data_IF_895385581907
#
_entry.id   IF_895385581907
#
_cell.length_a   1.000
_cell.length_b   1.000
_cell.length_c   1.000
_cell.angle_alpha   90.00
_cell.angle_beta   90.00
_cell.angle_gamma   90.00
#
_symmetry.space_group_name_H-M   'P 1'
#
loop_
_entity.id
_entity.type
_entity.pdbx_description
1 polymer ?
#
# COMPACT_ATOMS: atom_id res chain seq x y z
N UNK A 1 -5.00 2.00 27.91
CA UNK A 1 -6.04 0.72 26.29
C UNK A 1 -5.68 1.38 25.39
N UNK A 2 -4.72 1.25 24.37
CA UNK A 2 -4.30 1.94 23.07
C UNK A 2 -4.85 0.56 22.21
N UNK A 3 -5.45 -0.26 21.79
CA UNK A 3 -5.31 -1.20 20.60
C UNK A 3 -6.01 -0.57 19.43
N UNK A 4 -4.67 -0.05 18.75
CA UNK A 4 -4.22 0.21 17.31
C UNK A 4 -5.37 -0.73 16.69
N UNK A 5 -6.23 -0.39 16.22
CA UNK A 5 -7.67 -1.19 15.77
C UNK A 5 -7.11 -0.67 13.95
N UNK A 6 -5.94 -2.04 13.59
CA UNK A 6 -6.11 -2.22 11.96
C UNK A 6 -7.04 -1.58 11.29
N UNK A 7 -7.33 -0.84 10.25
CA UNK A 7 -8.10 -0.06 9.58
C UNK A 7 -8.02 -1.47 8.56
N UNK A 8 -9.09 -1.96 8.66
CA UNK A 8 -9.21 -3.22 8.05
C UNK A 8 -9.56 -2.63 6.41
N UNK A 9 -8.22 -2.69 5.86
CA UNK A 9 -8.16 -2.41 4.15
C UNK A 9 -8.28 -4.22 3.67
N UNK A 10 -9.16 -4.17 2.76
CA UNK A 10 -9.91 -5.31 2.31
C UNK A 10 -8.52 -5.78 1.28
N UNK A 11 -8.28 -7.01 1.86
CA UNK A 11 -7.15 -7.74 1.16
C UNK A 11 -7.31 -7.90 -0.30
N UNK A 12 -6.49 -7.71 -1.24
CA UNK A 12 -6.42 -7.40 -2.57
C UNK A 12 -6.06 -8.48 -3.11
N UNK A 13 -6.74 -9.41 -3.69
CA UNK A 13 -6.82 -10.77 -4.13
C UNK A 13 -6.33 -10.84 -5.61
N UNK A 14 -5.67 -11.90 -6.10
CA UNK A 14 -5.60 -12.11 -7.57
C UNK A 14 -6.34 -11.95 -8.56
N UNK A 15 -7.82 -11.30 -8.22
CA UNK A 15 -9.02 -11.32 -9.09
C UNK A 15 -9.06 -9.75 -9.15
N UNK A 16 -8.83 -9.04 -8.33
CA UNK A 16 -8.74 -7.84 -8.23
C UNK A 16 -7.95 -7.47 -9.41
N UNK A 17 -6.56 -7.77 -9.53
CA UNK A 17 -5.55 -7.56 -10.62
C UNK A 17 -6.34 -7.55 -11.99
N UNK A 18 -6.64 -8.74 -12.47
CA UNK A 18 -7.00 -9.09 -13.27
C UNK A 18 -7.93 -8.28 -13.83
N UNK A 19 -9.45 -7.92 -13.28
CA UNK A 19 -10.24 -7.02 -13.22
C UNK A 19 -9.88 -5.64 -13.38
N UNK A 20 -8.73 -5.17 -13.13
CA UNK A 20 -8.10 -3.81 -13.13
C UNK A 20 -7.59 -4.01 -14.93
N UNK A 21 -6.63 -5.26 -14.94
CA UNK A 21 -6.06 -4.80 -16.23
C UNK A 21 -7.16 -5.14 -17.36
N UNK A 22 -8.42 -6.06 -17.19
CA UNK A 22 -9.07 -6.19 -18.37
C UNK A 22 -10.02 -4.63 -18.74
N UNK A 23 -10.25 -3.89 -17.56
CA UNK A 23 -10.19 -2.37 -17.59
C UNK A 23 -9.33 -1.16 -18.67
N UNK A 24 -7.73 -2.19 -18.39
CA UNK A 24 -6.56 -1.42 -19.18
C UNK A 24 -6.12 -0.31 -18.68
N UNK A 25 -6.43 -0.88 -16.99
CA UNK A 25 -5.80 -0.15 -16.26
C UNK A 25 -4.45 -0.45 -15.71
N UNK A 26 -3.73 0.41 -15.27
CA UNK A 26 -2.68 0.15 -14.30
C UNK A 26 -2.81 -0.22 -13.28
N UNK A 27 -2.07 -1.15 -11.96
CA UNK A 27 -2.47 -1.09 -10.54
C UNK A 27 -0.70 -1.15 -9.50
N UNK A 28 -0.89 -0.56 -8.39
CA UNK A 28 0.32 -1.41 -6.98
C UNK A 28 -0.82 -1.55 -6.08
N UNK A 29 -0.52 -3.02 -5.53
CA UNK A 29 -1.55 -3.41 -4.72
C UNK A 29 -0.81 -4.12 -3.54
N UNK A 30 -1.26 -3.54 -2.42
CA UNK A 30 -1.05 -4.22 -1.24
C UNK A 30 -1.17 -5.33 -1.16
N UNK A 31 -0.26 -6.99 -0.42
CA UNK A 31 -0.30 -7.93 -0.01
C UNK A 31 -0.64 -7.82 1.14
N UNK A 32 -1.56 -8.66 1.04
CA UNK A 32 -2.45 -8.55 2.85
C UNK A 32 -1.97 -10.53 3.43
N UNK A 33 -0.97 -10.05 4.47
CA UNK A 33 -1.25 -11.72 4.93
C UNK A 33 -0.59 -13.09 4.75
N UNK A 34 0.09 -13.35 5.72
CA UNK A 34 1.33 -14.31 5.23
C UNK A 34 0.66 -15.65 4.73
N UNK A 35 -0.47 -15.85 4.45
CA UNK A 35 -1.43 -16.79 4.01
C UNK A 35 -1.66 -16.84 2.67
N UNK A 36 -1.29 -15.77 1.91
CA UNK A 36 -1.86 -15.64 0.28
C UNK A 36 -0.51 -16.73 0.05
N UNK A 37 -0.42 -17.78 -0.97
CA UNK A 37 0.85 -18.00 -1.64
C UNK A 37 1.45 -17.39 -2.24
N UNK A 38 0.51 -16.32 -3.03
CA UNK A 38 1.47 -15.48 -3.58
C UNK A 38 2.72 -14.64 -2.87
N UNK A 39 2.29 -14.57 -1.75
CA UNK A 39 3.57 -13.51 -0.44
C UNK A 39 4.52 -14.37 -0.16
N UNK A 40 3.96 -15.97 -0.22
CA UNK A 40 5.36 -16.59 0.13
C UNK A 40 6.38 -16.87 -1.10
N UNK A 41 6.00 -17.07 -2.66
CA UNK A 41 6.33 -17.13 -3.94
C UNK A 41 7.30 -15.51 -4.21
N UNK A 42 6.65 -14.92 -3.97
CA UNK A 42 7.48 -14.11 -4.12
C UNK A 42 8.68 -13.32 -3.11
N UNK A 43 8.57 -13.59 -1.61
CA UNK A 43 9.52 -13.15 -0.91
C UNK A 43 10.40 -14.86 -1.09
N UNK A 44 10.38 -15.61 -1.73
CA UNK A 44 10.93 -16.93 -1.98
C UNK A 44 11.97 -16.30 -3.51
N UNK A 45 11.75 -15.75 -4.47
CA UNK A 45 12.07 -14.99 -5.33
C UNK A 45 12.86 -13.67 -5.13
N UNK A 46 12.12 -12.93 -4.05
CA UNK A 46 12.94 -11.72 -3.31
C UNK A 46 14.50 -12.56 -2.88
N UNK A 47 14.47 -13.36 -1.93
CA UNK A 47 15.50 -14.17 -1.27
C UNK A 47 16.42 -14.75 -2.76
N UNK A 48 16.01 -15.19 -3.47
CA UNK A 48 16.72 -15.59 -4.97
C UNK A 48 17.90 -14.28 -5.09
N UNK A 49 16.62 -13.00 -5.84
CA UNK A 49 17.47 -12.08 -6.44
C UNK A 49 19.14 -11.02 -5.41
N UNK A 50 18.36 -11.80 -4.07
CA UNK A 50 19.38 -11.18 -3.20
C UNK A 50 20.54 -12.00 -3.10
N UNK A 51 20.15 -13.58 -3.32
CA UNK A 51 21.42 -14.53 -3.71
C UNK A 51 22.36 -14.52 -4.80
N UNK A 52 21.20 -14.32 -5.74
CA UNK A 52 22.19 -13.93 -7.61
C UNK A 52 22.24 -11.98 -7.59
N UNK A 53 22.57 -11.57 -6.44
CA UNK A 53 23.06 -10.22 -6.87
C UNK A 53 21.88 -9.32 -7.34
N UNK A 54 21.80 -7.94 -6.83
CA UNK A 54 20.68 -6.77 -7.66
C UNK A 54 21.99 -6.30 -8.91
N UNK A 55 21.22 -5.93 -9.79
CA UNK A 55 22.04 -5.11 -11.03
C UNK A 55 21.13 -4.05 -10.99
N UNK A 56 21.76 -2.80 -11.35
CA UNK A 56 21.69 -1.53 -11.82
C UNK A 56 19.78 -1.46 -12.37
N UNK A 57 20.06 -2.80 -13.18
CA UNK A 57 18.98 -3.26 -14.40
C UNK A 57 17.47 -3.41 -13.95
N UNK A 58 17.93 -4.10 -13.00
CA UNK A 58 16.85 -5.28 -11.83
C UNK A 58 16.33 -4.59 -10.67
N UNK A 59 17.17 -3.82 -9.81
CA UNK A 59 16.74 -3.16 -8.83
C UNK A 59 16.82 -1.65 -8.35
N UNK A 60 15.90 -1.25 -7.54
CA UNK A 60 16.09 0.42 -7.29
C UNK A 60 15.52 0.79 -5.80
N UNK A 61 16.25 1.47 -5.05
CA UNK A 61 15.80 1.69 -3.62
C UNK A 61 16.02 3.01 -3.57
N UNK A 62 15.03 3.63 -2.60
CA UNK A 62 14.83 4.66 -2.17
C UNK A 62 14.26 4.82 -0.71
N UNK A 63 15.14 5.64 -0.08
CA UNK A 63 14.36 6.22 1.37
C UNK A 63 14.34 7.49 2.12
N UNK A 64 13.04 7.81 2.66
CA UNK A 64 12.67 8.81 2.56
C UNK A 64 12.61 8.72 4.37
N UNK A 65 12.97 10.16 5.00
CA UNK A 65 13.14 10.34 6.47
C UNK A 65 11.76 11.32 6.39
N UNK A 66 11.03 11.01 7.65
CA UNK A 66 9.74 12.01 8.27
C UNK A 66 10.14 12.41 9.68
N UNK A 67 10.03 13.83 10.17
CA UNK A 67 9.79 13.49 11.44
C UNK A 67 8.61 14.81 11.74
N UNK A 68 7.88 14.27 12.55
CA UNK A 68 6.50 15.53 12.51
C UNK A 68 5.98 14.58 14.16
N UNK A 69 4.80 15.04 14.73
CA UNK A 69 3.87 14.88 15.69
C UNK A 69 4.90 13.95 16.72
N UNK A 70 5.59 14.38 16.95
CA UNK A 70 6.34 13.56 17.95
C UNK A 70 7.00 12.28 18.10
N UNK A 71 7.08 12.10 15.96
CA UNK A 71 7.89 10.92 15.74
C UNK A 71 8.44 11.15 14.92
N UNK A 72 10.03 10.19 14.43
CA UNK A 72 10.58 10.36 13.45
C UNK A 72 10.11 8.85 12.64
N UNK A 73 10.24 9.15 11.35
CA UNK A 73 9.72 7.59 10.57
C UNK A 73 11.04 7.41 9.41
N UNK A 74 11.83 6.57 9.16
CA UNK A 74 12.01 5.83 8.12
C UNK A 74 11.72 5.08 7.64
N UNK A 75 11.49 5.38 5.85
CA UNK A 75 10.89 4.28 5.38
C UNK A 75 11.92 4.25 3.80
N UNK A 76 12.30 3.37 3.64
CA UNK A 76 12.80 2.27 2.62
C UNK A 76 11.52 1.49 1.86
N UNK A 77 12.02 2.45 0.32
CA UNK A 77 11.54 1.29 -0.25
C UNK A 77 12.42 0.58 -1.09
N UNK A 78 12.62 -0.92 -1.56
CA UNK A 78 13.46 -1.07 -2.52
C UNK A 78 12.36 -1.95 -3.57
N UNK A 79 12.52 -1.87 -4.61
CA UNK A 79 11.81 -2.26 -5.88
C UNK A 79 12.61 -3.30 -6.60
N UNK A 80 12.08 -4.74 -7.02
CA UNK A 80 12.85 -5.55 -7.88
C UNK A 80 11.85 -6.00 -9.20
N UNK A 81 12.84 -5.59 -10.35
CA UNK A 81 11.75 -5.70 -11.49
C UNK A 81 11.92 -7.34 -11.80
N UNK A 82 10.34 -7.96 -12.19
CA UNK A 82 10.41 -9.15 -11.95
C UNK A 82 10.76 -9.82 -13.57
N UNK A 83 11.56 -10.42 -14.00
CA UNK A 83 12.02 -11.18 -15.23
C UNK A 83 10.87 -12.14 -15.82
N UNK A 84 10.13 -11.99 -17.07
CA UNK A 84 9.05 -12.36 -17.56
C UNK A 84 9.24 -14.18 -17.40
N UNK A 85 10.85 -14.60 -18.23
CA UNK A 85 10.76 -15.78 -18.05
C UNK A 85 10.91 -17.31 -16.94
N UNK A 86 10.78 -16.17 -15.33
CA UNK A 86 10.53 -17.22 -14.31
C UNK A 86 9.10 -16.86 -13.69
N UNK A 87 8.39 -15.74 -14.45
CA UNK A 87 6.92 -15.32 -13.92
C UNK A 87 6.18 -16.73 -14.60
N UNK A 88 5.45 -17.48 -13.85
CA UNK A 88 4.43 -18.59 -14.09
C UNK A 88 3.43 -17.42 -15.09
N UNK A 89 3.48 -18.30 -16.04
CA UNK A 89 2.24 -17.68 -16.69
C UNK A 89 0.97 -17.42 -16.14
N UNK A 90 0.11 -17.74 -15.39
CA UNK A 90 -0.51 -17.03 -14.18
C UNK A 90 -0.39 -15.21 -13.81
N UNK A 91 1.10 -15.26 -13.87
CA UNK A 91 1.42 -14.01 -13.43
C UNK A 91 1.41 -13.19 -14.61
N UNK A 92 2.20 -13.71 -15.59
CA UNK A 92 2.40 -12.84 -17.30
C UNK A 92 1.06 -12.06 -17.17
N UNK A 93 -0.33 -13.31 -17.31
CA UNK A 93 -1.28 -12.95 -17.30
C UNK A 93 -1.96 -11.80 -17.21
N UNK A 94 -1.66 -11.56 -15.66
CA UNK A 94 -1.61 -10.01 -14.70
C UNK A 94 -0.75 -8.62 -15.21
N UNK A 95 0.04 -9.39 -15.89
CA UNK A 95 1.26 -7.82 -16.61
C UNK A 95 1.98 -7.94 -14.50
N UNK A 96 2.27 -8.23 -14.30
CA UNK A 96 3.24 -8.22 -13.40
C UNK A 96 4.57 -7.49 -13.90
N UNK A 97 5.04 -6.54 -13.43
CA UNK A 97 6.43 -5.97 -13.55
C UNK A 97 7.29 -6.08 -12.49
N UNK A 98 6.90 -5.62 -11.20
CA UNK A 98 7.36 -5.25 -10.03
C UNK A 98 7.23 -6.21 -8.93
N UNK A 99 8.10 -6.31 -8.07
CA UNK A 99 7.73 -6.13 -6.32
C UNK A 99 8.28 -5.40 -5.51
N UNK A 100 7.67 -4.70 -5.14
CA UNK A 100 7.78 -3.50 -3.63
C UNK A 100 8.02 -3.93 -2.65
N UNK A 101 8.93 -3.54 -1.60
CA UNK A 101 8.99 -4.20 -0.40
C UNK A 101 9.34 -2.54 0.39
N UNK A 102 8.18 -2.55 1.29
CA UNK A 102 8.33 -0.83 1.88
C UNK A 102 8.77 -1.35 3.71
N UNK A 103 9.90 -1.19 3.58
CA UNK A 103 10.19 -1.16 5.09
C UNK A 103 9.84 0.64 6.36
N UNK A 104 9.65 0.32 7.34
CA UNK A 104 8.97 1.26 7.71
C UNK A 104 9.28 1.53 9.27
N UNK A 105 10.62 2.24 10.00
CA UNK A 105 10.83 2.01 11.43
C UNK A 105 10.44 3.41 11.90
N UNK A 106 9.86 3.47 12.72
CA UNK A 106 9.34 4.53 13.35
C UNK A 106 9.84 4.17 14.79
N UNK A 107 10.49 6.08 15.13
CA UNK A 107 10.65 6.14 16.59
C UNK A 107 10.13 7.28 17.30
N UNK A 108 9.18 6.98 18.17
CA UNK A 108 8.64 7.96 18.80
C UNK A 108 9.54 8.37 20.21
N UNK A 109 9.92 9.98 20.01
CA UNK A 109 10.50 10.54 20.54
C UNK A 109 10.34 10.68 22.64
N UNK A 110 8.83 11.04 22.92
CA UNK A 110 8.21 10.95 24.02
C UNK A 110 8.92 9.58 24.71
N UNK A 111 8.05 8.43 24.27
CA UNK A 111 8.46 7.84 25.09
C UNK A 111 9.72 6.15 24.57
N UNK A 112 10.23 6.54 23.53
CA UNK A 112 11.72 5.88 23.23
C UNK A 112 11.18 4.82 22.29
N UNK A 113 10.00 4.64 21.94
CA UNK A 113 9.23 3.03 21.41
C UNK A 113 9.52 3.44 20.06
N UNK A 114 10.25 2.09 19.81
CA UNK A 114 10.70 1.92 18.22
C UNK A 114 9.86 0.63 17.81
N UNK A 115 9.63 0.94 16.43
CA UNK A 115 8.12 0.27 15.67
C UNK A 115 9.02 -0.02 14.25
N UNK A 116 8.84 -1.70 13.71
CA UNK A 116 9.52 -1.72 12.49
C UNK A 116 8.09 -2.57 12.17
N UNK A 117 8.05 -2.02 10.29
CA UNK A 117 6.83 -2.88 9.57
C UNK A 117 7.35 -2.81 8.28
N UNK A 118 7.32 -4.04 7.65
CA UNK A 118 7.20 -4.35 6.46
C UNK A 118 6.06 -4.65 5.50
N UNK A 119 5.66 -4.07 4.60
CA UNK A 119 4.50 -4.35 3.75
C UNK A 119 5.22 -4.86 2.12
N UNK A 120 4.30 -5.78 1.90
CA UNK A 120 5.05 -6.06 0.73
C UNK A 120 3.51 -5.70 -0.50
N UNK A 121 4.26 -5.51 -2.07
CA UNK A 121 3.31 -4.91 -3.12
C UNK A 121 4.02 -5.10 -4.28
N UNK A 122 2.70 -5.92 -5.12
CA UNK A 122 2.86 -6.02 -6.69
C UNK A 122 2.59 -5.02 -7.25
N UNK A 123 3.12 -4.75 -8.80
CA UNK A 123 3.05 -3.55 -9.73
C UNK A 123 3.00 -3.94 -10.69
N UNK A 124 1.90 -3.68 -11.92
CA UNK A 124 1.88 -3.54 -13.43
C UNK A 124 3.32 -1.88 -13.85
N UNK A 125 2.80 -1.14 -13.08
CA UNK A 125 3.57 -0.06 -13.29
C UNK A 125 5.22 0.07 -14.03
N UNK A 126 5.54 0.71 -14.47
CA UNK A 126 7.04 0.85 -14.97
C UNK A 126 7.06 1.75 -13.97
N UNK A 127 7.95 1.70 -12.99
CA UNK A 127 8.06 2.53 -11.90
C UNK A 127 9.75 2.47 -11.15
N UNK A 128 10.29 4.17 -10.62
CA UNK A 128 11.05 3.56 -10.10
C UNK A 128 10.92 3.23 -8.63
N UNK A 129 11.90 3.36 -7.42
CA UNK A 129 11.62 3.02 -6.09
C UNK A 129 10.89 4.59 -5.33
N UNK A 130 11.60 5.47 -5.82
CA UNK A 130 11.12 6.76 -5.00
C UNK A 130 9.30 7.11 -5.76
N UNK A 131 9.06 6.59 -6.99
CA UNK A 131 7.60 6.62 -7.57
C UNK A 131 6.75 6.00 -7.10
N UNK A 132 7.51 4.66 -6.30
CA UNK A 132 6.47 3.27 -6.28
C UNK A 132 6.04 4.08 -4.34
N UNK A 133 7.17 4.36 -3.91
CA UNK A 133 7.01 4.94 -2.66
C UNK A 133 5.84 5.93 -2.59
N UNK A 134 5.83 7.28 -3.13
CA UNK A 134 5.37 7.94 -3.32
C UNK A 134 3.33 7.67 -3.71
N UNK A 135 3.46 6.68 -4.49
CA UNK A 135 2.18 6.23 -4.77
C UNK A 135 1.25 5.09 -3.54
N UNK A 136 2.18 4.35 -2.84
CA UNK A 136 1.87 3.85 -2.00
C UNK A 136 1.77 5.13 -0.63
N UNK A 137 2.35 6.00 -0.71
CA UNK A 137 2.05 6.74 0.83
C UNK A 137 0.71 7.63 0.37
N UNK A 138 0.58 8.24 -1.19
CA UNK A 138 -0.88 9.26 -1.64
C UNK A 138 -1.74 8.50 -0.94
N UNK A 139 -1.72 6.53 -1.46
CA UNK A 139 -2.64 5.23 -1.10
C UNK A 139 -3.54 5.82 0.28
N UNK A 140 -2.42 5.84 1.37
CA UNK A 140 -2.80 5.13 2.64
C UNK A 140 -3.02 6.60 2.94
N UNK A 141 -2.42 8.17 2.39
CA UNK A 141 -3.69 9.11 2.91
C UNK A 141 -4.69 9.26 2.31
N UNK A 142 -5.47 8.58 1.53
CA UNK A 142 -6.76 8.28 0.93
C UNK A 142 -7.33 7.01 1.86
N UNK A 143 -6.68 6.10 2.38
CA UNK A 143 -7.13 5.42 3.31
C UNK A 143 -6.99 5.47 4.77
N UNK A 144 -6.31 6.54 4.99
CA UNK A 144 -6.35 7.47 6.44
C UNK A 144 -7.66 8.39 6.20
N UNK A 145 -7.73 8.94 5.28
CA UNK A 145 -9.28 9.72 5.21
C UNK A 145 -10.25 9.21 5.32
N UNK A 146 -10.29 7.95 4.94
CA UNK A 146 -11.77 6.88 4.55
C UNK A 146 -12.21 6.83 6.64
N UNK A 147 -10.73 6.01 7.07
CA UNK A 147 -10.64 6.21 8.94
C UNK A 147 -11.23 7.30 8.97
N UNK A 148 -11.26 8.24 9.05
CA UNK A 148 -11.36 9.72 9.79
C UNK A 148 -13.13 9.54 9.81
N UNK A 149 -13.48 9.71 7.95
CA UNK A 149 -15.01 9.43 8.05
C UNK A 149 -15.73 8.41 8.33
N UNK A 150 -14.68 7.31 8.42
CA UNK A 150 -15.94 6.20 9.13
C UNK A 150 -15.58 6.86 10.70
N UNK A 151 -15.01 7.31 11.63
CA UNK A 151 -14.46 7.32 13.34
C UNK A 151 -15.49 8.55 12.97
N UNK A 152 -15.36 9.86 12.72
CA UNK A 152 -15.70 10.72 13.21
C UNK A 152 -16.70 11.13 13.26
N UNK A 153 -17.33 11.07 11.46
CA UNK A 153 -18.46 11.23 11.09
C UNK A 153 -19.74 9.89 10.95
N UNK A 154 -18.92 8.71 11.57
CA UNK A 154 -20.09 7.77 11.82
C UNK A 154 -20.25 7.07 10.36
N UNK A 155 -19.86 7.10 9.38
CA UNK A 155 -20.47 6.90 8.07
C UNK A 155 -21.06 5.90 7.73
N UNK A 156 -20.52 4.67 8.32
CA UNK A 156 -21.18 3.69 8.49
C UNK A 156 -22.17 3.52 9.20
N UNK A 157 -22.44 4.15 10.20
CA UNK A 157 -23.70 4.34 11.24
C UNK A 157 -24.65 5.30 10.35
N UNK A 158 -24.57 5.52 8.98
CA UNK A 158 -25.42 6.64 9.07
C UNK A 158 -26.97 6.20 8.06
N UNK A 159 -28.35 6.64 8.33
CA UNK A 159 -29.51 6.40 7.65
C UNK A 159 -29.32 6.65 6.00
N UNK A 160 -28.81 7.90 5.58
CA UNK A 160 -28.55 8.14 3.97
C UNK A 160 -28.64 6.60 3.29
N UNK A 161 -29.70 6.16 2.81
CA UNK A 161 -29.52 4.96 2.20
C UNK A 161 -30.04 4.67 0.91
N UNK A 162 -30.88 5.87 0.19
CA UNK A 162 -31.78 6.04 -0.49
C UNK A 162 -31.52 7.52 -1.52
N UNK A 163 -31.95 7.54 -3.09
CA UNK A 163 -31.44 8.32 -3.73
C UNK A 163 -29.57 9.04 -3.46
N UNK A 164 -30.01 10.51 -3.71
CA UNK A 164 -28.70 11.08 -4.09
C UNK A 164 -28.55 11.53 -2.36
N UNK A 165 -28.71 11.16 -1.58
CA UNK A 165 -28.33 11.47 0.11
C UNK A 165 -27.34 10.95 0.44
N UNK A 166 -26.71 9.78 -0.28
CA UNK A 166 -24.96 9.44 0.41
C UNK A 166 -24.02 9.58 -0.02
N UNK A 167 -24.26 10.41 -1.42
CA UNK A 167 -23.31 11.11 -2.40
C UNK A 167 -23.19 12.32 -1.53
N UNK A 168 -24.30 13.25 -1.66
CA UNK A 168 -24.21 14.39 -1.20
C UNK A 168 -24.16 14.65 0.37
N UNK A 169 -24.16 14.08 1.24
CA UNK A 169 -23.90 13.42 2.76
C UNK A 169 -21.92 13.44 2.57
N UNK A 170 -21.45 12.26 1.96
CA UNK A 170 -20.05 12.18 1.64
C UNK A 170 -19.40 13.32 1.07
N UNK A 171 -19.86 14.12 0.29
CA UNK A 171 -19.85 15.66 -0.43
C UNK A 171 -19.24 16.49 1.06
N UNK A 172 -20.95 16.88 1.71
CA UNK A 172 -20.55 17.77 2.73
C UNK A 172 -19.90 16.75 4.24
N UNK A 173 -19.29 15.87 4.55
CA UNK A 173 -18.39 15.15 5.22
C UNK A 173 -17.08 15.90 4.87
N UNK A 174 -16.55 15.23 3.45
CA UNK A 174 -15.44 15.88 2.83
C UNK A 174 -15.13 17.36 3.19
N UNK A 175 -16.33 18.22 2.56
CA UNK A 175 -15.95 19.67 2.91
C UNK A 175 -15.99 20.16 4.43
N UNK A 176 -16.32 19.61 5.58
CA UNK A 176 -16.21 19.34 7.00
C UNK A 176 -14.89 19.36 7.22
N UNK A 177 -14.55 17.93 6.90
CA UNK A 177 -13.17 17.47 7.33
C UNK A 177 -11.72 18.81 6.61
N UNK A 178 -11.87 19.23 5.31
CA UNK A 178 -11.11 20.29 5.10
C UNK A 178 -10.89 21.82 5.69
N UNK A 179 -12.52 21.77 6.18
CA UNK A 179 -12.43 23.38 6.87
C UNK A 179 -11.82 23.02 8.52
N UNK A 180 -11.97 21.41 8.92
CA UNK A 180 -11.72 21.33 10.63
C UNK A 180 -9.71 21.09 10.60
N UNK A 181 -9.11 21.21 9.32
CA UNK A 181 -7.73 20.65 9.34
C UNK A 181 -7.19 21.56 9.13
#
# INVERSE_FOLDING_TARGET
ECQHHHARCYGISKEIAKLIVKQKADYILALKGHHSGLQGELEAWWHKCQREGFTADNFDEHTTIDSGHGRIETRRCQQVLVNKSWLNNKYQRVGLKSIIKVASDGHEKTTGKETTETRWYISSLDLNAEQALSSVRNHWQVESMHWVLEMTFREDGSRFRKGRGPLAFNVMRKIAMTLFK
#
